data_IF_917515038373
#
_entry.id   IF_917515038373
#
_cell.length_a   1.000
_cell.length_b   1.000
_cell.length_c   1.000
_cell.angle_alpha   90.00
_cell.angle_beta   90.00
_cell.angle_gamma   90.00
#
_symmetry.space_group_name_H-M   'P 1'
#
loop_
_entity.id
_entity.type
_entity.pdbx_description
1 polymer ?
#
# COMPACT_ATOMS: atom_id res chain seq x y z
N UNK A 1 -7.46 6.21 19.64
CA UNK A 1 -7.88 6.34 18.41
C UNK A 1 -7.37 5.60 17.33
N UNK A 2 -7.65 4.68 16.86
CA UNK A 2 -7.33 3.61 15.62
C UNK A 2 -7.70 4.59 14.16
N UNK A 3 -6.78 5.77 13.74
CA UNK A 3 -6.83 6.40 12.60
C UNK A 3 -7.53 5.49 11.55
N UNK A 4 -8.54 5.65 10.71
CA UNK A 4 -8.97 5.51 9.80
C UNK A 4 -8.06 5.55 8.78
N UNK A 5 -7.21 4.36 8.74
CA UNK A 5 -6.71 3.67 7.04
C UNK A 5 -6.91 2.73 6.98
N UNK A 6 -7.91 2.26 6.85
CA UNK A 6 -8.98 0.91 6.47
C UNK A 6 -9.31 0.96 5.06
N UNK A 7 -8.13 0.35 4.44
CA UNK A 7 -8.21 0.54 3.15
C UNK A 7 -6.78 0.39 2.33
N UNK A 8 -6.02 1.28 2.93
CA UNK A 8 -4.75 1.40 2.83
C UNK A 8 -3.58 -0.03 3.03
N UNK A 9 -3.20 -0.91 1.75
CA UNK A 9 -2.38 -2.49 2.03
C UNK A 9 -0.87 -1.43 1.51
N UNK A 10 0.11 -2.62 1.96
CA UNK A 10 1.53 -2.64 1.63
C UNK A 10 1.93 -3.98 1.41
N UNK A 11 2.71 -4.26 0.06
CA UNK A 11 3.36 -5.63 0.00
C UNK A 11 4.55 -5.16 -0.29
N UNK A 12 5.33 -5.92 0.46
CA UNK A 12 7.07 -5.72 0.36
C UNK A 12 7.47 -6.56 -0.80
N UNK A 13 8.18 -6.19 -1.73
CA UNK A 13 8.58 -7.01 -2.86
C UNK A 13 9.96 -7.64 -2.80
N UNK A 14 10.50 -6.69 -2.02
CA UNK A 14 12.06 -7.20 -1.72
C UNK A 14 12.66 -6.30 -0.40
N UNK A 15 13.68 -6.57 0.31
CA UNK A 15 14.38 -5.35 1.16
C UNK A 15 13.93 -3.94 0.79
N UNK A 16 14.24 -3.47 -0.37
CA UNK A 16 14.23 -2.22 -1.34
C UNK A 16 12.83 -1.24 -1.28
N UNK A 17 12.42 -2.17 -1.96
CA UNK A 17 10.97 -1.99 -2.62
C UNK A 17 9.77 -2.87 -2.09
N UNK A 18 8.81 -1.64 -1.56
CA UNK A 18 7.16 -1.40 -1.15
C UNK A 18 6.30 -1.05 -2.61
N UNK A 19 5.80 -1.79 -2.50
CA UNK A 19 4.11 -1.36 -3.47
C UNK A 19 2.78 -1.07 -2.12
N UNK A 20 1.96 0.36 -2.22
CA UNK A 20 1.14 0.85 -1.09
C UNK A 20 0.37 0.92 -2.19
N UNK A 21 -0.88 0.53 -2.33
CA UNK A 21 -2.19 0.62 -2.52
C UNK A 21 -3.37 0.86 -2.16
N UNK A 22 -4.76 1.29 -2.67
CA UNK A 22 -5.89 1.16 -1.60
C UNK A 22 -6.82 -0.08 -2.28
N UNK A 23 -7.67 -0.76 -1.55
CA UNK A 23 -8.33 -1.57 -1.91
C UNK A 23 -9.77 -0.92 -1.91
N UNK A 24 -10.28 -1.02 -3.21
CA UNK A 24 -11.67 -0.22 -3.59
C UNK A 24 -12.23 -0.89 -4.37
N UNK A 25 -13.71 -1.19 -4.02
CA UNK A 25 -14.39 -1.88 -5.09
C UNK A 25 -13.74 -3.56 -5.63
N UNK A 26 -13.05 -4.01 -4.97
CA UNK A 26 -12.25 -5.41 -5.72
C UNK A 26 -11.22 -4.92 -6.32
N UNK A 27 -10.52 -3.55 -6.74
CA UNK A 27 -9.63 -3.13 -7.19
C UNK A 27 -8.46 -2.27 -6.78
N UNK A 28 -7.01 -2.47 -7.09
CA UNK A 28 -6.46 -1.96 -6.73
C UNK A 28 -6.27 -0.33 -7.12
N UNK A 29 -6.33 0.72 -6.53
CA UNK A 29 -5.89 2.29 -6.93
C UNK A 29 -4.90 2.93 -6.04
N UNK A 30 -4.42 3.82 -6.69
CA UNK A 30 -3.48 4.69 -5.84
C UNK A 30 -2.45 3.60 -6.00
N UNK A 31 -1.87 2.69 -6.65
CA UNK A 31 -0.34 2.07 -7.04
C UNK A 31 0.60 2.92 -6.59
N UNK A 32 1.36 2.80 -5.88
CA UNK A 32 2.94 3.41 -5.41
C UNK A 32 4.13 2.51 -4.96
N UNK A 33 5.16 2.85 -5.90
CA UNK A 33 6.04 2.22 -5.24
C UNK A 33 7.52 3.12 -4.66
N UNK A 34 7.40 2.88 -3.33
CA UNK A 34 8.09 3.14 -2.41
C UNK A 34 9.17 2.22 -2.24
N UNK A 35 10.24 3.38 -2.75
CA UNK A 35 11.91 2.65 -2.44
C UNK A 35 12.10 2.96 -0.63
N UNK A 36 12.58 1.81 -0.11
CA UNK A 36 12.87 1.99 1.50
C UNK A 36 14.36 2.04 1.90
N UNK A 37 14.72 3.05 1.32
CA UNK A 37 16.19 3.16 1.77
C UNK A 37 16.68 3.91 3.57
#
# INVERSE_FOLDING_TARGET
MKGDRTGQHSIRINDQFRVCFRWVDGNAEDVEIADCH
#
